data_IF_573533505347
#
_entry.id   IF_573533505347
#
_cell.length_a   1.000
_cell.length_b   1.000
_cell.length_c   1.000
_cell.angle_alpha   90.00
_cell.angle_beta   90.00
_cell.angle_gamma   90.00
#
_symmetry.space_group_name_H-M   'P 1'
#
loop_
_entity.id
_entity.type
_entity.pdbx_description
1 polymer ?
#
# COMPACT_ATOMS: atom_id res chain seq x y z
N UNK A 1 20.42 -27.56 9.92
CA UNK A 1 20.19 -26.08 9.24
C UNK A 1 19.71 -24.49 9.86
N UNK A 2 20.53 -24.20 10.09
CA UNK A 2 20.43 -22.66 10.97
C UNK A 2 20.04 -21.63 9.66
N UNK A 3 18.95 -21.40 9.51
CA UNK A 3 18.55 -20.30 8.28
C UNK A 3 18.77 -18.71 8.84
N UNK A 4 20.36 -18.15 8.25
CA UNK A 4 20.33 -16.80 8.87
C UNK A 4 18.99 -15.80 8.54
N UNK A 5 18.01 -15.93 7.71
CA UNK A 5 16.68 -15.59 8.02
C UNK A 5 16.06 -15.72 9.55
N UNK A 6 16.29 -14.53 10.42
CA UNK A 6 15.57 -14.19 11.51
C UNK A 6 14.64 -13.35 11.35
N UNK A 7 12.91 -13.61 11.82
CA UNK A 7 11.59 -13.03 11.88
C UNK A 7 12.45 -11.33 12.12
N UNK A 8 12.92 -11.11 13.02
CA UNK A 8 13.67 -9.84 13.69
C UNK A 8 14.06 -9.04 12.63
N UNK A 9 14.97 -9.69 11.54
CA UNK A 9 15.64 -9.05 10.27
C UNK A 9 14.55 -8.80 9.40
N UNK A 10 13.44 -9.72 8.71
CA UNK A 10 12.83 -9.46 8.11
C UNK A 10 11.51 -8.54 8.29
N UNK A 11 11.43 -8.26 9.64
CA UNK A 11 10.58 -7.38 10.08
C UNK A 11 10.90 -5.78 10.20
N UNK A 12 12.38 -5.73 10.68
CA UNK A 12 13.13 -4.56 9.99
C UNK A 12 13.30 -4.11 8.81
N UNK A 13 13.92 -4.80 8.10
CA UNK A 13 14.15 -5.47 6.72
C UNK A 13 12.79 -4.35 6.01
N UNK A 14 11.53 -4.76 6.54
CA UNK A 14 10.16 -4.46 5.43
C UNK A 14 10.32 -3.05 5.77
N UNK A 15 9.75 -2.89 7.18
CA UNK A 15 9.83 -1.41 8.00
C UNK A 15 10.79 -0.22 6.89
N UNK A 16 12.08 -0.41 7.11
CA UNK A 16 13.10 0.27 6.42
C UNK A 16 12.70 0.21 4.49
N UNK A 17 12.22 -0.39 4.11
CA UNK A 17 11.60 -0.64 2.67
C UNK A 17 10.02 0.28 2.34
N UNK A 18 10.02 0.76 3.73
CA UNK A 18 8.39 1.74 3.81
C UNK A 18 7.08 0.98 3.99
N UNK A 19 6.89 -0.45 4.36
CA UNK A 19 6.25 -1.16 5.35
C UNK A 19 5.33 -0.34 6.56
N UNK A 20 4.14 -0.09 6.42
CA UNK A 20 3.93 0.59 7.55
C UNK A 20 3.38 -0.68 8.97
N UNK A 21 2.99 -1.97 7.82
CA UNK A 21 2.65 -2.86 8.90
C UNK A 21 3.49 -4.40 8.28
N UNK A 22 3.83 -5.04 8.91
CA UNK A 22 4.72 -6.59 9.11
C UNK A 22 4.71 -7.14 9.85
N UNK A 23 3.28 -9.03 9.56
CA UNK A 23 3.19 -9.67 10.21
C UNK A 23 3.75 -11.19 9.73
N UNK A 24 4.11 -12.16 10.34
CA UNK A 24 4.70 -13.13 9.64
C UNK A 24 3.43 -14.69 10.35
N UNK A 25 3.32 -15.35 9.85
CA UNK A 25 2.14 -16.41 9.87
C UNK A 25 3.09 -17.63 9.71
N UNK A 26 2.70 -18.82 9.61
CA UNK A 26 2.73 -20.48 9.05
C UNK A 26 1.86 -20.77 8.05
N UNK A 27 2.01 -21.43 7.22
CA UNK A 27 1.04 -21.70 6.07
C UNK A 27 -0.29 -22.63 6.63
N UNK A 28 -0.11 -23.10 7.51
CA UNK A 28 -0.94 -24.27 8.26
C UNK A 28 -2.08 -23.21 9.00
N UNK A 29 -1.83 -22.02 9.09
CA UNK A 29 -2.68 -21.29 10.29
C UNK A 29 -3.34 -20.52 9.31
N UNK A 30 -2.68 -19.77 7.67
CA UNK A 30 -3.35 -19.29 6.97
C UNK A 30 -4.34 -20.12 5.97
N UNK A 31 -4.29 -21.55 5.86
CA UNK A 31 -5.01 -22.63 4.84
C UNK A 31 -5.96 -22.77 6.07
N UNK A 32 -6.22 -22.59 7.32
CA UNK A 32 -6.69 -22.98 7.78
C UNK A 32 -7.80 -21.68 8.01
N UNK A 33 -7.48 -20.34 8.26
CA UNK A 33 -8.42 -19.54 7.86
C UNK A 33 -7.80 -18.62 7.17
N UNK A 34 -8.75 -19.04 5.68
CA UNK A 34 -8.09 -17.78 4.38
C UNK A 34 -8.62 -16.98 4.49
N UNK A 35 -8.20 -15.77 3.97
CA UNK A 35 -8.07 -14.23 4.03
C UNK A 35 -9.90 -13.67 3.16
N UNK A 36 -10.18 -14.63 1.82
CA UNK A 36 -11.60 -14.62 1.49
C UNK A 36 -11.94 -16.17 1.46
N UNK A 37 -13.07 -16.61 2.24
CA UNK A 37 -14.12 -17.86 1.95
C UNK A 37 -14.25 -18.21 0.75
N UNK A 38 -14.81 -17.15 -0.03
CA UNK A 38 -15.37 -17.69 -1.52
C UNK A 38 -14.24 -17.88 -2.39
N UNK A 39 -12.86 -17.57 -2.20
CA UNK A 39 -11.80 -17.21 -3.51
C UNK A 39 -10.52 -17.49 -2.67
N UNK A 40 -11.00 -18.74 -1.90
CA UNK A 40 -9.34 -18.87 -0.70
C UNK A 40 -8.28 -18.62 -1.37
N UNK A 41 -7.31 -17.59 -1.14
CA UNK A 41 -5.73 -17.96 -1.92
C UNK A 41 -4.77 -18.51 -0.84
N UNK A 42 -4.95 -19.74 -0.50
CA UNK A 42 -3.83 -20.75 0.44
C UNK A 42 -2.89 -20.84 -0.08
N UNK A 43 -1.64 -20.84 0.71
CA UNK A 43 -0.20 -21.31 0.67
C UNK A 43 0.07 -22.45 0.08
N UNK A 44 -1.39 -23.82 0.26
CA UNK A 44 -1.17 -24.68 -0.60
C UNK A 44 -1.25 -24.77 -2.05
N UNK A 45 -2.83 -23.96 -2.57
CA UNK A 45 -3.01 -23.91 -3.72
C UNK A 45 -1.70 -23.01 -4.31
N UNK A 46 -0.89 -22.34 -4.06
CA UNK A 46 -0.19 -21.53 -4.58
C UNK A 46 1.18 -22.58 -4.94
N UNK A 47 2.36 -23.36 -3.59
CA UNK A 47 2.93 -24.08 -3.58
C UNK A 47 2.65 -24.67 -2.92
N UNK A 48 3.14 -26.28 -2.98
CA UNK A 48 3.43 -26.71 -1.65
C UNK A 48 4.72 -27.01 -0.44
N UNK A 49 5.79 -26.46 -1.49
CA UNK A 49 6.89 -26.07 -0.43
C UNK A 49 6.89 -24.61 0.51
N UNK A 50 5.24 -23.75 0.51
CA UNK A 50 5.35 -22.97 1.78
C UNK A 50 5.52 -23.48 2.53
N UNK A 51 6.15 -22.88 3.75
CA UNK A 51 6.28 -23.03 5.13
C UNK A 51 5.75 -21.81 6.07
N UNK A 52 5.78 -21.02 5.43
CA UNK A 52 5.78 -19.40 5.97
C UNK A 52 5.03 -18.33 4.91
N UNK A 53 4.48 -17.10 5.94
CA UNK A 53 3.29 -16.02 5.05
C UNK A 53 4.18 -14.86 5.13
N UNK A 54 4.47 -14.06 4.79
CA UNK A 54 4.67 -12.70 5.29
C UNK A 54 3.85 -11.71 4.78
N UNK A 55 3.07 -11.33 5.56
CA UNK A 55 2.13 -10.16 5.58
C UNK A 55 2.68 -8.98 5.57
N UNK A 56 2.29 -8.19 4.04
CA UNK A 56 2.80 -6.79 4.22
C UNK A 56 1.60 -5.69 4.25
N UNK A 57 1.42 -4.46 4.88
CA UNK A 57 0.62 -3.67 4.63
C UNK A 57 0.76 -2.25 4.53
N UNK A 58 0.53 -1.33 3.81
CA UNK A 58 0.49 0.12 3.75
C UNK A 58 -0.68 1.01 3.55
N UNK A 59 -0.18 1.75 4.34
CA UNK A 59 -1.62 2.93 4.88
C UNK A 59 -1.77 3.63 3.66
N UNK A 60 -2.76 3.64 2.83
CA UNK A 60 -3.08 4.27 1.67
C UNK A 60 -3.80 5.73 1.97
N UNK A 61 -3.44 7.15 1.72
CA UNK A 61 -4.01 8.43 2.50
C UNK A 61 -5.29 8.55 1.94
N UNK A 62 -5.80 8.46 2.25
CA UNK A 62 -7.89 9.19 2.19
C UNK A 62 -7.85 10.17 1.00
N UNK A 63 -6.83 11.08 0.96
CA UNK A 63 -6.79 11.89 0.14
C UNK A 63 -6.35 11.79 -1.19
N UNK A 64 -5.86 10.33 -1.79
CA UNK A 64 -5.37 9.66 -2.79
C UNK A 64 -6.77 8.91 -3.59
N UNK A 65 -7.55 8.33 -2.44
CA UNK A 65 -8.72 8.03 -3.27
C UNK A 65 -9.85 8.99 -3.22
N UNK A 66 -9.71 10.12 -3.18
CA UNK A 66 -10.64 11.30 -3.21
C UNK A 66 -10.51 12.39 -4.53
N UNK A 67 -8.85 11.85 -4.75
CA UNK A 67 -8.45 12.91 -6.16
C UNK A 67 -9.63 12.10 -7.47
N UNK A 68 -9.66 13.18 -7.82
CA UNK A 68 -10.50 13.07 -9.49
C UNK A 68 -9.19 12.24 -10.79
N UNK A 69 -8.40 13.01 -10.24
CA UNK A 69 -7.08 12.94 -10.75
C UNK A 69 -5.69 12.67 -10.13
N UNK A 70 -4.78 11.50 -10.35
CA UNK A 70 -3.72 11.62 -10.02
C UNK A 70 -2.34 12.71 -10.69
N UNK A 71 -3.12 13.31 -11.18
CA UNK A 71 -2.26 14.58 -11.58
C UNK A 71 -2.30 15.94 -11.14
N UNK A 72 -1.42 16.18 -10.72
CA UNK A 72 -1.71 17.62 -9.66
C UNK A 72 -2.24 18.97 -10.47
N UNK A 73 -2.94 19.39 -10.04
CA UNK A 73 -3.59 20.43 -11.08
C UNK A 73 -2.67 21.18 -11.45
N UNK A 74 -2.33 21.87 -12.83
CA UNK A 74 -1.26 22.93 -12.78
C UNK A 74 -1.19 24.24 -12.58
N UNK A 75 -0.23 24.45 -11.56
CA UNK A 75 -0.31 25.36 -10.73
C UNK A 75 -0.99 26.90 -11.16
N UNK A 76 -2.22 27.11 -11.34
CA UNK A 76 -3.09 28.31 -11.05
C UNK A 76 -1.90 29.44 -11.19
N UNK A 77 -1.69 29.67 -12.21
CA UNK A 77 -0.60 31.44 -11.96
C UNK A 77 -2.08 32.50 -11.99
N UNK A 78 -2.07 32.79 -10.77
CA UNK A 78 -2.67 34.32 -10.49
C UNK A 78 -2.91 35.35 -11.57
N UNK A 79 -3.39 35.01 -12.88
CA UNK A 79 -3.41 36.11 -13.89
C UNK A 79 -3.83 37.47 -13.17
N UNK A 80 -2.91 38.59 -12.69
CA UNK A 80 -3.70 39.45 -12.14
C UNK A 80 -4.41 40.30 -12.87
N UNK A 81 -5.71 40.73 -12.01
CA UNK A 81 -6.83 41.20 -12.04
C UNK A 81 -6.44 42.66 -13.01
N UNK A 82 -6.50 42.71 -14.34
CA UNK A 82 -6.38 44.04 -15.60
C UNK A 82 -7.76 44.42 -15.30
N UNK A 83 -7.88 45.39 -14.37
CA UNK A 83 -9.48 46.03 -14.30
C UNK A 83 -9.78 47.07 -15.44
N UNK A 84 -10.70 46.56 -16.31
CA UNK A 84 -11.08 47.35 -17.71
C UNK A 84 -11.20 48.73 -16.81
N UNK A 85 -11.03 49.93 -17.91
CA UNK A 85 -11.04 51.17 -17.31
C UNK A 85 -12.29 51.10 -17.98
N UNK A 86 -13.23 52.12 -17.15
CA UNK A 86 -14.85 52.39 -17.27
C UNK A 86 -14.53 53.72 -18.41
N UNK A 87 -15.29 53.50 -19.49
CA UNK A 87 -15.14 54.32 -20.20
C UNK A 87 -16.68 55.10 -19.71
N UNK A 88 -16.26 56.66 -19.76
CA UNK A 88 -16.85 57.55 -19.02
C UNK A 88 -17.79 57.97 -20.79
N UNK A 89 -19.13 58.42 -20.74
CA UNK A 89 -19.96 58.88 -21.85
C UNK A 89 -21.34 58.95 -21.50
#
# INVERSE_FOLDING_TARGET
>A
MKYDLDAKFVKEKAKALGADLVGIVSADTLNEFPPDPKWPQTPERISPHVKSVIVIAKRIPVGAFRAKSNIPPPRRKRIGATKTPATAG
#
